data_IF_702470454355
#
_entry.id   IF_702470454355
#
_cell.length_a   1.000
_cell.length_b   1.000
_cell.length_c   1.000
_cell.angle_alpha   90.00
_cell.angle_beta   90.00
_cell.angle_gamma   90.00
#
_symmetry.space_group_name_H-M   'P 1'
#
loop_
_entity.id
_entity.type
_entity.pdbx_description
1 polymer ?
#
# COMPACT_ATOMS: atom_id res chain seq x y z
N UNK A 1 17.99 30.31 20.63
CA UNK A 1 18.16 30.08 19.65
C UNK A 1 18.29 29.07 19.40
N UNK A 2 18.69 28.12 20.32
CA UNK A 2 18.73 26.69 19.93
C UNK A 2 17.72 25.49 19.56
N UNK A 3 16.63 25.71 20.67
CA UNK A 3 15.37 24.74 20.59
C UNK A 3 14.73 24.44 18.92
N UNK A 4 14.56 25.73 17.99
CA UNK A 4 14.20 25.48 16.85
C UNK A 4 15.17 24.59 15.80
N UNK A 5 16.38 24.89 16.09
CA UNK A 5 16.93 23.90 14.99
C UNK A 5 17.39 22.39 15.74
N UNK A 6 16.94 22.21 16.92
CA UNK A 6 17.29 20.70 17.11
C UNK A 6 15.66 19.70 17.08
N UNK A 7 14.73 20.98 16.80
CA UNK A 7 13.28 19.90 16.64
C UNK A 7 13.62 19.92 14.74
N UNK A 8 14.55 20.84 13.96
CA UNK A 8 14.17 20.45 12.46
C UNK A 8 15.30 19.38 11.98
N UNK A 9 16.30 19.10 13.08
CA UNK A 9 17.06 17.76 13.20
C UNK A 9 15.89 16.76 13.05
N UNK A 10 15.71 16.47 14.09
CA UNK A 10 14.37 15.54 14.72
C UNK A 10 13.23 15.24 13.71
N UNK A 11 13.12 15.85 13.04
CA UNK A 11 12.01 15.77 12.00
C UNK A 11 12.63 15.79 11.03
N UNK A 12 13.94 15.48 10.55
CA UNK A 12 14.69 15.45 9.49
C UNK A 12 15.32 14.06 9.77
N UNK A 13 15.20 13.60 10.64
CA UNK A 13 16.06 11.91 11.20
C UNK A 13 14.54 11.17 11.44
N UNK A 14 13.40 11.88 11.64
CA UNK A 14 12.33 11.02 11.37
C UNK A 14 11.99 10.35 10.48
N UNK A 15 12.20 11.50 9.12
CA UNK A 15 11.49 11.44 7.75
C UNK A 15 12.19 10.87 7.29
N UNK A 16 13.54 10.83 7.29
CA UNK A 16 14.45 9.72 6.73
C UNK A 16 14.74 8.06 7.48
N UNK A 17 14.19 8.07 8.79
CA UNK A 17 14.08 6.83 9.07
C UNK A 17 12.56 6.36 8.56
N UNK A 18 11.55 6.60 8.59
CA UNK A 18 9.87 6.92 7.75
C UNK A 18 10.54 6.51 6.21
N UNK A 19 11.37 6.98 5.89
CA UNK A 19 11.50 6.48 4.23
C UNK A 19 12.40 5.28 4.25
N UNK A 20 13.72 4.99 5.15
CA UNK A 20 14.01 3.89 4.71
C UNK A 20 13.25 2.76 5.45
N UNK A 21 12.23 2.92 6.30
CA UNK A 21 11.90 1.97 6.68
C UNK A 21 10.89 1.58 5.56
N UNK A 22 10.06 2.45 4.81
CA UNK A 22 9.50 2.06 4.01
C UNK A 22 10.12 1.50 2.62
N UNK A 23 11.32 1.65 2.37
CA UNK A 23 11.68 0.86 1.39
C UNK A 23 12.36 -0.48 1.61
N UNK A 24 12.56 -0.96 2.95
CA UNK A 24 12.97 -2.12 3.13
C UNK A 24 11.79 -2.78 3.02
N UNK A 25 10.36 -2.74 3.69
CA UNK A 25 9.40 -3.07 3.71
C UNK A 25 8.95 -3.67 2.18
N UNK A 26 8.82 -2.32 1.24
CA UNK A 26 8.71 -2.50 -0.05
C UNK A 26 9.77 -4.15 -0.51
N UNK A 27 10.83 -3.58 -0.21
CA UNK A 27 12.14 -4.28 -1.06
C UNK A 27 11.86 -5.83 -0.33
N UNK A 28 11.37 -5.93 1.20
CA UNK A 28 11.08 -7.36 1.44
C UNK A 28 9.98 -7.92 1.13
N UNK A 29 8.52 -6.97 0.41
CA UNK A 29 7.27 -7.59 -0.04
C UNK A 29 8.38 -8.07 -1.46
N UNK A 30 8.62 -7.33 -2.71
CA UNK A 30 9.10 -8.19 -3.69
C UNK A 30 9.86 -8.93 -3.50
N UNK A 31 10.80 -9.52 -2.69
CA UNK A 31 11.71 -10.47 -2.29
C UNK A 31 10.49 -11.98 -1.99
N UNK A 32 9.63 -11.29 -1.13
CA UNK A 32 8.99 -12.05 -0.69
C UNK A 32 8.13 -12.84 -2.20
N UNK A 33 7.88 -12.05 -2.91
CA UNK A 33 6.40 -11.90 -4.16
C UNK A 33 7.85 -13.03 -5.47
N UNK A 34 8.86 -12.79 -5.53
CA UNK A 34 9.60 -13.79 -6.34
C UNK A 34 10.43 -15.10 -5.82
N UNK A 35 10.74 -15.00 -4.75
CA UNK A 35 10.79 -16.31 -3.92
C UNK A 35 9.60 -16.93 -3.80
N UNK A 36 8.62 -17.01 -2.77
CA UNK A 36 7.64 -17.48 -2.53
C UNK A 36 6.66 -17.08 -3.52
N UNK A 37 6.31 -16.57 -4.82
CA UNK A 37 5.08 -16.85 -5.74
C UNK A 37 5.38 -18.00 -6.64
N UNK A 38 5.82 -19.10 -7.14
CA UNK A 38 6.12 -19.59 -7.46
C UNK A 38 5.68 -20.81 -6.76
N UNK A 39 6.08 -21.03 -5.37
CA UNK A 39 5.72 -22.10 -4.55
C UNK A 39 4.70 -22.35 -4.05
N UNK A 40 3.98 -21.08 -3.80
CA UNK A 40 2.55 -20.71 -3.72
C UNK A 40 1.17 -20.81 -4.61
N UNK A 41 0.06 -21.78 -4.36
CA UNK A 41 -0.96 -21.61 -4.78
C UNK A 41 -1.85 -20.37 -5.23
N UNK A 42 -2.65 -19.87 -6.01
CA UNK A 42 -3.59 -18.76 -5.52
C UNK A 42 -4.38 -19.08 -5.07
N UNK A 43 -4.20 -18.75 -3.90
CA UNK A 43 -5.27 -19.40 -2.71
C UNK A 43 -6.06 -17.96 -1.86
N UNK A 44 -5.57 -16.92 -2.51
CA UNK A 44 -6.12 -15.16 -2.19
C UNK A 44 -7.44 -15.08 -2.49
N UNK A 45 -8.25 -15.26 -1.51
CA UNK A 45 -9.89 -15.51 -1.61
C UNK A 45 -10.28 -13.78 -1.63
N UNK A 46 -9.43 -13.00 -1.00
CA UNK A 46 -10.01 -11.21 -1.18
C UNK A 46 -9.30 -10.81 -2.20
N UNK A 47 -10.25 -10.44 -3.52
CA UNK A 47 -9.82 -9.34 -4.07
C UNK A 47 -9.06 -7.83 -4.03
N UNK A 48 -8.09 -7.15 -4.31
CA UNK A 48 -7.07 -7.44 -4.59
C UNK A 48 -6.19 -8.96 -4.18
N UNK A 49 -5.36 -9.53 -4.77
CA UNK A 49 -4.69 -10.11 -3.63
C UNK A 49 -3.35 -9.81 -2.63
N UNK A 50 -3.60 -10.88 -1.36
CA UNK A 50 -2.84 -9.98 -0.40
C UNK A 50 -1.49 -9.83 -0.63
N UNK A 51 -0.74 -10.18 -1.24
CA UNK A 51 0.73 -9.44 -1.65
C UNK A 51 0.55 -7.96 -2.38
N UNK A 52 -0.28 -8.19 -3.22
CA UNK A 52 -1.02 -7.31 -4.01
C UNK A 52 -1.42 -5.72 -2.84
N UNK A 53 -1.96 -6.20 -1.97
CA UNK A 53 -2.53 -5.57 -1.15
C UNK A 53 -1.87 -4.92 -0.38
N UNK A 54 -0.40 -5.56 0.00
CA UNK A 54 0.30 -5.55 0.98
C UNK A 54 0.78 -4.08 0.08
N UNK A 55 1.52 -4.55 -0.81
CA UNK A 55 2.23 -3.51 -1.46
C UNK A 55 1.58 -1.92 -1.73
N UNK A 56 0.27 -1.94 -2.10
CA UNK A 56 -0.46 -0.50 -2.16
C UNK A 56 -0.74 -0.18 -0.74
N UNK A 57 -0.70 -0.79 0.32
CA UNK A 57 -0.34 -0.01 1.88
C UNK A 57 1.05 0.61 2.10
N UNK A 58 1.76 -0.71 1.69
CA UNK A 58 3.46 -0.21 1.89
C UNK A 58 3.56 1.27 1.27
N UNK A 59 2.70 1.11 -0.14
CA UNK A 59 3.39 2.51 -1.29
C UNK A 59 2.56 4.02 -0.57
N UNK A 60 1.39 3.84 0.17
CA UNK A 60 0.61 4.73 0.19
C UNK A 60 0.02 4.82 1.58
N UNK A 61 -0.14 4.05 2.46
CA UNK A 61 -0.14 4.11 3.95
C UNK A 61 1.24 4.47 4.77
N UNK A 62 1.04 5.13 5.62
CA UNK A 62 2.39 5.37 6.79
C UNK A 62 2.77 3.50 6.98
N UNK A 63 4.28 3.62 7.25
CA UNK A 63 4.72 2.26 7.36
C UNK A 63 4.76 1.81 8.43
N UNK A 64 4.67 2.55 9.25
CA UNK A 64 3.92 1.86 10.77
C UNK A 64 2.86 1.36 10.97
N UNK A 65 2.06 1.90 10.33
CA UNK A 65 0.36 1.44 10.42
C UNK A 65 -0.38 0.30 9.32
N UNK A 66 0.72 0.46 8.27
CA UNK A 66 0.72 -0.62 7.04
C UNK A 66 0.70 -2.19 7.59
N UNK A 67 1.72 -2.22 8.32
CA UNK A 67 1.77 -3.70 8.60
C UNK A 67 0.87 -4.25 9.36
N UNK A 68 -0.23 -3.72 10.29
CA UNK A 68 -1.12 -4.02 10.79
C UNK A 68 -2.73 -4.21 10.09
N UNK A 69 -2.88 -3.60 9.51
CA UNK A 69 -3.91 -3.67 8.11
C UNK A 69 -3.54 -4.67 7.27
N UNK A 70 -2.39 -5.12 6.96
CA UNK A 70 -1.81 -6.02 6.04
C UNK A 70 -2.41 -7.53 7.00
N UNK A 71 -1.60 -7.42 8.20
CA UNK A 71 -2.07 -8.77 9.06
C UNK A 71 -3.29 -8.92 9.64
N UNK A 72 -4.07 -8.03 9.49
CA UNK A 72 -5.39 -7.93 9.54
C UNK A 72 -6.04 -8.44 8.53
N UNK A 73 -5.74 -7.99 7.48
CA UNK A 73 -6.42 -8.86 5.97
C UNK A 73 -5.92 -10.52 5.92
N UNK A 74 -4.58 -10.77 6.28
CA UNK A 74 -4.28 -11.97 6.22
C UNK A 74 -4.99 -12.88 7.31
N UNK A 75 -5.33 -12.46 8.15
CA UNK A 75 -6.36 -13.46 9.19
C UNK A 75 -7.99 -13.42 8.85
N UNK A 76 -8.07 -12.29 8.09
CA UNK A 76 -9.43 -12.73 7.34
C UNK A 76 -9.77 -13.08 6.17
N UNK A 77 -8.40 -13.30 5.44
CA UNK A 77 -8.03 -14.25 4.64
C UNK A 77 -8.46 -15.60 4.53
N UNK A 78 -9.23 -16.07 5.50
CA UNK A 78 -9.24 -17.62 6.26
C UNK A 78 -10.49 -18.59 4.90
N UNK A 79 -9.82 -20.25 4.76
CA UNK A 79 -10.73 -20.76 3.44
C UNK A 79 -12.33 -20.63 3.77
N UNK A 80 -12.51 -20.33 4.83
CA UNK A 80 -14.39 -20.23 5.51
C UNK A 80 -14.78 -19.02 4.96
N UNK A 81 -14.15 -18.15 4.64
CA UNK A 81 -14.91 -16.82 3.57
C UNK A 81 -15.40 -16.59 2.71
N UNK A 82 -16.42 -16.15 2.26
CA UNK A 82 -16.49 -15.21 1.05
C UNK A 82 -16.04 -14.45 0.10
N UNK A 83 -15.53 -15.00 -1.08
CA UNK A 83 -14.95 -13.85 -2.05
C UNK A 83 -15.39 -12.24 -2.15
N UNK A 84 -14.72 -11.26 -1.89
CA UNK A 84 -15.40 -10.13 -1.59
C UNK A 84 -14.41 -8.87 -2.19
N UNK A 85 -14.54 -8.05 -2.85
CA UNK A 85 -13.59 -6.52 -2.94
C UNK A 85 -13.07 -6.01 -1.59
N UNK A 86 -11.76 -5.76 -1.29
CA UNK A 86 -11.73 -5.13 -0.15
C UNK A 86 -10.25 -4.46 -0.44
N UNK A 87 -10.63 -3.30 -0.78
CA UNK A 87 -9.34 -2.36 -1.20
C UNK A 87 -9.20 -1.28 0.02
N UNK A 88 -7.29 -1.29 -0.28
CA UNK A 88 -7.13 -0.52 1.33
C UNK A 88 -7.37 1.24 0.67
N UNK A 89 -8.28 1.62 2.28
CA UNK A 89 -8.50 3.11 2.37
C UNK A 89 -7.25 3.51 2.36
N UNK A 90 -6.37 4.81 1.89
CA UNK A 90 -5.57 5.60 2.12
C UNK A 90 -5.55 6.96 1.82
N UNK A 91 -4.94 7.35 3.02
CA UNK A 91 -4.96 8.79 2.98
C UNK A 91 -3.61 9.71 2.44
N UNK A 92 -4.26 10.14 0.83
CA UNK A 92 -3.45 11.30 0.43
C UNK A 92 -3.52 12.58 0.53
N UNK A 93 -2.37 13.29 0.27
CA UNK A 93 -2.48 15.01 0.00
C UNK A 93 -2.35 15.13 -1.16
N UNK A 94 -2.98 15.09 -1.83
CA UNK A 94 -3.57 15.88 -3.39
C UNK A 94 -2.45 17.44 -3.46
N UNK A 95 -1.61 17.35 -3.94
CA UNK A 95 -0.97 18.45 -4.70
C UNK A 95 -0.70 18.85 -6.02
N UNK A 96 -2.16 19.49 -6.47
CA UNK A 96 -2.03 20.02 -7.88
C UNK A 96 -0.67 20.50 -8.52
N UNK A 97 0.07 19.27 -9.32
CA UNK A 97 0.97 19.50 -10.16
C UNK A 97 0.71 19.43 -11.40
N UNK A 98 0.77 20.24 -12.62
CA UNK A 98 0.73 20.07 -13.98
C UNK A 98 2.17 19.72 -14.30
N UNK A 99 1.84 18.03 -14.40
CA UNK A 99 3.05 17.55 -15.11
C UNK A 99 2.45 16.97 -16.81
N UNK A 100 3.60 16.73 -17.21
CA UNK A 100 3.33 16.10 -18.97
C UNK A 100 2.36 14.79 -18.42
N UNK A 101 1.63 14.66 -19.62
CA UNK A 101 0.90 13.23 -19.42
C UNK A 101 1.93 11.96 -19.72
N UNK A 102 2.05 11.38 -17.88
CA UNK A 102 2.63 10.33 -17.49
C UNK A 102 1.63 9.34 -17.54
N UNK A 103 2.06 8.00 -17.84
CA UNK A 103 1.03 6.36 -18.02
C UNK A 103 0.58 6.56 -16.86
N UNK A 104 -1.00 6.48 -16.43
CA UNK A 104 -1.61 6.22 -15.08
C UNK A 104 -1.84 4.82 -14.83
N UNK A 105 -0.98 4.33 -13.56
CA UNK A 105 -0.91 3.19 -13.50
C UNK A 105 -2.08 2.43 -12.45
N UNK A 106 -2.05 3.81 -11.61
CA UNK A 106 -2.90 3.30 -10.83
C UNK A 106 -4.34 4.38 -10.45
N UNK A 107 -5.59 3.85 -10.59
CA UNK A 107 -6.83 4.55 -10.26
C UNK A 107 -6.84 5.16 -8.84
N UNK A 108 -7.47 6.41 -8.38
CA UNK A 108 -8.19 6.90 -7.30
C UNK A 108 -9.47 6.89 -7.47
N UNK A 109 -9.90 6.81 -6.40
CA UNK A 109 -11.72 7.01 -6.26
C UNK A 109 -11.98 7.73 -4.78
N UNK A 110 -12.05 9.24 -5.16
CA UNK A 110 -12.06 9.95 -3.89
C UNK A 110 -13.63 9.40 -3.26
N UNK A 111 -13.12 9.18 -1.59
CA UNK A 111 -14.64 9.04 -0.96
C UNK A 111 -14.80 10.36 -0.04
N UNK A 112 -13.54 11.00 0.47
CA UNK A 112 -13.51 12.61 0.53
C UNK A 112 -12.62 13.39 0.49
N UNK A 113 -12.52 14.41 0.96
CA UNK A 113 -11.37 15.63 0.55
C UNK A 113 -9.85 14.84 1.03
N UNK A 114 -9.53 13.73 1.77
CA UNK A 114 -8.35 13.45 2.25
C UNK A 114 -8.43 11.78 1.91
N UNK A 115 -9.76 10.95 1.47
CA UNK A 115 -9.17 9.36 1.98
C UNK A 115 -10.18 8.98 0.35
N UNK A 116 -8.87 8.22 -0.26
CA UNK A 116 -9.23 7.34 -1.29
C UNK A 116 -9.37 6.17 -1.44
N UNK A 117 -9.89 5.52 -2.44
CA UNK A 117 -9.36 3.81 -3.05
C UNK A 117 -8.68 4.15 -3.84
N UNK A 118 -7.78 2.49 -3.55
CA UNK A 118 -6.57 2.78 -4.39
C UNK A 118 -7.71 1.39 -5.38
N UNK A 119 -7.37 1.89 -6.63
CA UNK A 119 -8.30 1.24 -7.89
C UNK A 119 -7.09 0.42 -9.08
N UNK A 120 -6.73 -0.35 -9.12
CA UNK A 120 -5.70 -0.92 -10.05
C UNK A 120 -6.70 -1.05 -11.30
N UNK A 121 -5.67 -0.41 -12.65
CA UNK A 121 -6.46 -0.61 -13.80
C UNK A 121 -6.16 -2.49 -14.50
N UNK A 122 -5.81 -3.09 -13.53
CA UNK A 122 -5.86 -4.28 -14.20
C UNK A 122 -7.03 -5.32 -13.29
N UNK A 123 -8.45 -4.87 -14.22
CA UNK A 123 -9.47 -6.03 -13.76
C UNK A 123 -9.07 -6.79 -14.54
N UNK A 124 -8.55 -8.17 -13.94
CA UNK A 124 -8.73 -9.49 -14.71
C UNK A 124 -9.72 -10.05 -13.99
N UNK A 125 -10.95 -9.62 -14.69
CA UNK A 125 -12.38 -9.99 -14.83
C UNK A 125 -11.66 -11.87 -15.01
N UNK A 126 -11.66 -12.63 -14.25
CA UNK A 126 -11.60 -14.02 -14.65
C UNK A 126 -13.10 -13.97 -15.31
N UNK A 127 -12.63 -14.11 -16.95
CA UNK A 127 -13.71 -15.02 -18.02
C UNK A 127 -14.87 -15.35 -17.42
N UNK A 128 -15.77 -14.66 -17.80
CA UNK A 128 -17.48 -15.10 -17.33
C UNK A 128 -17.28 -16.29 -18.60
#
# INVERSE_FOLDING_TARGET
MTQMAKISKAARLYNRAIAFLRYVVIVALRGYKLLLSPLLPQSCRLYPTCSHYAQLVAKYQNPLFAPFQVCYRLLLCQPFCKKYIHYPIVKLKLKATFSCPQKVTIWFVPISKKFFYTKDWVMVIPSL
#
